data_IF_957478532467
#
_entry.id   IF_957478532467
#
_cell.length_a   1.000
_cell.length_b   1.000
_cell.length_c   1.000
_cell.angle_alpha   90.00
_cell.angle_beta   90.00
_cell.angle_gamma   90.00
#
_symmetry.space_group_name_H-M   'P 1'
#
loop_
_entity.id
_entity.type
_entity.pdbx_description
1 polymer ?
#
# COMPACT_ATOMS: atom_id res chain seq x y z
N UNK A 1 -5.84 -84.03 30.18
CA UNK A 1 -4.34 -84.16 30.06
C UNK A 1 -3.87 -82.90 28.81
N UNK A 2 -2.65 -82.55 28.89
CA UNK A 2 -2.37 -80.99 28.45
C UNK A 2 -2.29 -80.71 27.27
N UNK A 3 -2.46 -79.75 26.57
CA UNK A 3 -1.22 -78.93 25.32
C UNK A 3 -1.66 -77.84 26.17
N UNK A 4 -0.53 -77.00 26.31
CA UNK A 4 0.07 -75.10 25.77
C UNK A 4 0.43 -75.48 24.60
N UNK A 5 0.64 -74.19 23.99
CA UNK A 5 1.46 -73.12 23.07
C UNK A 5 0.05 -72.55 22.42
N UNK A 6 0.15 -70.82 22.12
CA UNK A 6 1.27 -69.99 22.01
C UNK A 6 1.02 -69.59 20.34
N UNK A 7 1.14 -68.24 20.58
CA UNK A 7 1.27 -66.90 19.93
C UNK A 7 -0.14 -66.91 18.65
N UNK A 8 -0.18 -65.35 18.22
CA UNK A 8 -0.22 -64.25 18.45
C UNK A 8 -1.18 -63.01 18.13
N UNK A 9 -1.05 -61.75 18.84
CA UNK A 9 -1.12 -60.19 17.90
C UNK A 9 -2.77 -60.19 18.08
N UNK A 10 -3.42 -59.46 18.76
CA UNK A 10 -3.53 -57.91 18.78
C UNK A 10 -4.19 -57.21 19.96
N UNK A 11 -2.99 -56.60 20.61
CA UNK A 11 -3.13 -55.46 21.41
C UNK A 11 -3.36 -54.61 20.49
N UNK A 12 -5.14 -53.33 20.79
CA UNK A 12 -4.84 -52.29 20.70
C UNK A 12 -3.82 -51.18 20.93
N UNK A 13 -3.28 -50.46 20.34
CA UNK A 13 -2.83 -49.46 20.32
C UNK A 13 -3.16 -48.03 20.40
N UNK A 14 -3.36 -47.48 21.83
CA UNK A 14 -3.91 -46.33 21.41
C UNK A 14 -2.28 -45.71 21.24
N UNK A 15 -2.71 -44.27 20.57
CA UNK A 15 -1.72 -43.47 19.53
C UNK A 15 -1.38 -42.40 21.50
N UNK A 16 -0.07 -42.87 22.03
CA UNK A 16 0.21 -42.20 22.23
C UNK A 16 0.24 -40.42 21.90
N UNK A 17 0.14 -39.78 22.35
CA UNK A 17 0.11 -37.86 22.22
C UNK A 17 1.50 -37.83 22.84
N UNK A 18 2.44 -38.17 21.42
CA UNK A 18 3.41 -37.37 21.51
C UNK A 18 3.02 -36.03 21.99
N UNK A 19 3.51 -34.95 22.89
CA UNK A 19 3.36 -33.70 23.39
C UNK A 19 4.28 -32.61 22.79
N UNK A 20 4.10 -32.25 21.21
CA UNK A 20 5.12 -31.39 20.79
C UNK A 20 4.90 -30.17 21.58
N UNK A 21 5.57 -29.98 22.46
CA UNK A 21 5.60 -28.28 23.47
C UNK A 21 6.29 -27.49 22.27
N UNK A 22 5.48 -26.20 21.42
CA UNK A 22 6.13 -25.62 20.46
C UNK A 22 7.61 -24.89 21.16
N UNK A 23 8.58 -25.28 21.53
CA UNK A 23 9.53 -23.70 21.52
C UNK A 23 9.41 -22.45 21.01
N UNK A 24 9.26 -21.34 22.38
CA UNK A 24 9.12 -20.06 21.88
C UNK A 24 10.62 -19.76 21.55
N UNK A 25 10.97 -19.59 20.36
CA UNK A 25 12.25 -18.84 19.92
C UNK A 25 11.43 -17.65 20.51
N UNK A 26 12.58 -16.97 20.90
CA UNK A 26 12.51 -15.41 21.28
C UNK A 26 12.72 -14.83 19.85
N UNK A 27 12.09 -14.44 18.76
CA UNK A 27 12.25 -13.68 18.14
C UNK A 27 11.87 -11.87 18.29
N UNK A 28 13.27 -11.47 18.14
CA UNK A 28 13.11 -9.70 18.90
C UNK A 28 12.52 -8.97 18.28
N UNK A 29 12.04 -7.82 19.24
CA UNK A 29 11.15 -7.10 18.20
C UNK A 29 11.23 -6.35 16.97
N UNK A 30 10.93 -6.73 15.86
CA UNK A 30 11.55 -6.28 14.67
C UNK A 30 10.37 -4.54 14.66
N UNK A 31 10.74 -3.92 14.36
CA UNK A 31 10.40 -2.50 14.77
C UNK A 31 10.15 -1.83 13.21
N UNK A 32 8.50 -1.69 13.18
CA UNK A 32 8.15 -0.46 12.92
C UNK A 32 6.47 -0.64 11.87
N UNK A 33 5.69 0.06 11.93
CA UNK A 33 4.28 -0.08 11.87
C UNK A 33 3.33 0.99 11.71
N UNK A 34 2.04 0.55 10.92
CA UNK A 34 2.10 1.43 9.29
C UNK A 34 0.67 2.07 9.33
N UNK A 35 0.50 2.70 7.78
CA UNK A 35 -0.99 2.85 7.24
C UNK A 35 -1.37 1.88 5.73
N UNK A 36 -2.23 1.43 5.92
CA UNK A 36 -3.19 0.57 4.59
C UNK A 36 -4.39 0.91 3.85
N UNK A 37 -4.24 1.11 2.88
CA UNK A 37 -5.19 1.53 2.04
C UNK A 37 -5.64 0.02 0.79
N UNK A 38 -7.30 -0.13 0.64
CA UNK A 38 -6.88 -1.44 -0.27
C UNK A 38 -8.23 -1.16 -1.29
N UNK A 39 -8.07 -0.95 -2.36
CA UNK A 39 -9.56 -0.70 -3.15
C UNK A 39 -9.47 -2.39 -4.71
N UNK A 40 -10.80 -2.52 -4.75
CA UNK A 40 -11.51 -3.64 -5.24
C UNK A 40 -10.63 -3.76 -6.70
N UNK A 41 -10.22 -4.36 -7.49
CA UNK A 41 -10.33 -4.43 -8.99
C UNK A 41 -10.82 -5.94 -9.73
N UNK A 42 -11.98 -5.87 -10.29
CA UNK A 42 -12.75 -7.05 -11.13
C UNK A 42 -12.58 -6.76 -12.84
N UNK A 43 -13.14 -7.82 -13.96
CA UNK A 43 -13.02 -8.08 -14.88
C UNK A 43 -14.82 -8.40 -15.17
N UNK A 44 -15.17 -8.23 -15.61
CA UNK A 44 -16.69 -8.46 -16.09
C UNK A 44 -17.92 -8.60 -15.14
N UNK A 45 -19.17 -8.35 -15.41
CA UNK A 45 -19.95 -7.76 -16.47
C UNK A 45 -20.98 -6.93 -16.00
N UNK A 46 -21.35 -5.68 -16.36
CA UNK A 46 -22.14 -4.70 -16.32
C UNK A 46 -21.85 -3.28 -15.54
N UNK A 47 -21.69 -2.64 -16.57
CA UNK A 47 -21.54 -1.36 -16.35
C UNK A 47 -21.11 -0.61 -14.44
N UNK A 48 -20.18 -0.23 -14.46
CA UNK A 48 -19.29 0.74 -13.77
C UNK A 48 -17.17 0.51 -14.28
N UNK A 49 -17.02 1.97 -14.55
CA UNK A 49 -15.85 1.84 -15.25
C UNK A 49 -14.83 1.22 -14.49
N UNK A 50 -14.01 0.40 -15.19
CA UNK A 50 -12.74 -0.52 -14.18
C UNK A 50 -11.77 -0.75 -15.04
N UNK A 51 -10.56 -0.52 -14.48
CA UNK A 51 -8.60 -0.23 -15.05
C UNK A 51 -8.51 -1.40 -14.62
N UNK A 52 -7.41 -1.85 -15.24
CA UNK A 52 -6.18 -2.66 -15.17
C UNK A 52 -5.28 -2.29 -14.11
N UNK A 53 -5.15 -3.40 -13.13
CA UNK A 53 -3.57 -3.22 -12.13
C UNK A 53 -2.53 -3.42 -13.05
N UNK A 54 -1.54 -2.61 -12.91
CA UNK A 54 -0.35 -1.89 -13.35
C UNK A 54 -0.06 -3.70 -14.03
N UNK A 55 0.04 -3.78 -15.49
CA UNK A 55 0.69 -4.85 -15.99
C UNK A 55 1.56 -5.56 -15.26
N UNK A 56 2.58 -4.90 -15.22
CA UNK A 56 3.78 -5.40 -14.58
C UNK A 56 3.96 -6.07 -13.50
N UNK A 57 3.04 -5.54 -12.40
CA UNK A 57 2.65 -6.03 -10.93
C UNK A 57 1.75 -7.00 -11.16
N UNK A 58 1.36 -7.22 -12.25
CA UNK A 58 0.55 -8.67 -12.90
C UNK A 58 1.18 -9.64 -12.98
N UNK A 59 2.70 -9.14 -14.22
CA UNK A 59 3.73 -9.77 -14.51
C UNK A 59 4.96 -10.24 -13.43
N UNK A 60 4.72 -9.37 -12.63
CA UNK A 60 5.22 -10.51 -11.56
C UNK A 60 5.02 -10.98 -10.63
N UNK A 61 3.95 -10.68 -10.19
CA UNK A 61 3.34 -12.41 -9.52
C UNK A 61 2.85 -13.51 -10.40
N UNK A 62 2.58 -13.31 -11.81
CA UNK A 62 2.64 -14.38 -12.32
C UNK A 62 3.95 -15.18 -12.58
N UNK A 63 4.99 -14.42 -12.47
CA UNK A 63 6.39 -15.49 -12.75
C UNK A 63 6.75 -16.27 -11.35
N UNK A 64 5.77 -15.89 -9.94
CA UNK A 64 6.22 -16.29 -8.73
C UNK A 64 5.80 -16.30 -7.83
N UNK A 65 4.83 -18.12 -8.41
CA UNK A 65 3.82 -18.32 -7.27
C UNK A 65 4.27 -18.25 -5.97
N UNK A 66 3.60 -17.37 -5.13
CA UNK A 66 3.71 -17.41 -4.08
C UNK A 66 2.38 -16.99 -2.94
N UNK A 67 1.78 -17.39 -1.96
CA UNK A 67 0.97 -17.59 -0.87
C UNK A 67 0.41 -15.98 -0.66
N UNK A 68 -0.42 -16.15 -1.18
CA UNK A 68 -1.20 -14.44 -0.88
C UNK A 68 -2.63 -14.64 -0.24
N UNK A 69 -2.78 -13.76 0.68
CA UNK A 69 -3.92 -13.62 1.40
C UNK A 69 -4.80 -12.59 0.75
N UNK A 70 -6.54 -12.62 1.30
CA UNK A 70 -7.48 -11.47 0.89
C UNK A 70 -7.45 -10.35 1.59
N UNK A 71 -8.47 -9.09 1.15
CA UNK A 71 -8.21 -7.84 1.38
C UNK A 71 -8.32 -8.16 3.23
N UNK A 72 -9.53 -8.79 3.19
CA UNK A 72 -10.17 -8.95 5.04
C UNK A 72 -9.02 -9.06 5.77
N UNK A 73 -8.24 -10.26 5.59
CA UNK A 73 -6.83 -10.88 6.67
C UNK A 73 -6.07 -9.65 6.46
N UNK A 74 -5.52 -9.06 5.38
CA UNK A 74 -4.41 -8.03 5.47
C UNK A 74 -5.13 -6.85 6.39
N UNK A 75 -5.94 -6.45 6.00
CA UNK A 75 -6.55 -5.51 7.01
C UNK A 75 -6.86 -6.05 8.58
N UNK A 76 -7.46 -7.23 8.71
CA UNK A 76 -7.26 -7.73 10.13
C UNK A 76 -5.97 -8.15 10.50
N UNK A 77 -4.96 -8.62 10.36
CA UNK A 77 -3.78 -8.49 10.87
C UNK A 77 -2.85 -7.23 10.99
N UNK A 78 -3.12 -6.17 10.21
CA UNK A 78 -2.55 -4.61 10.43
C UNK A 78 -4.01 -4.31 12.19
N UNK A 79 -4.95 -4.83 11.76
CA UNK A 79 -5.47 -4.19 13.36
C UNK A 79 -5.27 -4.87 14.54
N UNK A 80 -4.82 -6.85 14.32
CA UNK A 80 -4.39 -7.37 15.27
C UNK A 80 -2.84 -6.84 15.83
N UNK A 81 -2.14 -6.48 14.94
CA UNK A 81 -0.94 -5.67 15.31
C UNK A 81 -1.06 -4.39 16.30
N UNK A 82 -2.15 -3.75 15.39
CA UNK A 82 -2.01 -2.17 16.46
C UNK A 82 -3.48 -2.16 16.94
N UNK A 83 -3.59 -1.97 18.30
CA UNK A 83 -4.47 -2.49 19.35
C UNK A 83 -4.78 -0.73 19.22
N UNK A 84 -4.41 0.28 18.74
CA UNK A 84 -4.91 1.81 18.85
C UNK A 84 -5.31 2.44 17.30
N UNK A 85 -5.29 1.42 16.48
CA UNK A 85 -5.60 1.53 14.79
C UNK A 85 -7.02 1.60 14.60
N UNK A 86 -7.24 2.29 13.86
CA UNK A 86 -8.51 3.04 13.70
C UNK A 86 -8.41 2.39 11.64
N UNK A 87 -9.85 1.39 11.96
CA UNK A 87 -10.30 1.59 9.85
C UNK A 87 -11.76 2.02 9.81
N UNK A 88 -11.75 2.34 8.35
CA UNK A 88 -12.92 2.90 7.67
C UNK A 88 -12.88 2.36 6.60
N UNK A 89 -14.20 1.89 6.66
CA UNK A 89 -14.74 1.04 5.32
C UNK A 89 -15.69 1.70 4.81
N UNK A 90 -15.83 1.95 3.17
CA UNK A 90 -16.26 2.85 2.14
C UNK A 90 -17.27 2.22 0.73
N UNK A 91 -18.08 1.90 1.66
CA UNK A 91 -18.63 0.85 0.34
C UNK A 91 -18.33 -0.63 1.05
N UNK A 92 -18.45 -1.26 -0.30
CA UNK A 92 -18.11 -2.66 -0.67
C UNK A 92 -16.49 -2.83 -0.83
N UNK A 93 -16.03 -1.68 -1.27
CA UNK A 93 -14.59 -1.90 -2.52
C UNK A 93 -13.62 -1.39 -1.88
N UNK A 94 -13.79 -0.07 -0.59
CA UNK A 94 -12.47 0.42 -0.07
C UNK A 94 -12.46 0.46 1.16
N UNK A 95 -11.27 0.08 1.37
CA UNK A 95 -10.66 0.22 2.92
C UNK A 95 -9.75 0.91 3.32
N UNK A 96 -9.84 1.40 4.52
CA UNK A 96 -8.67 2.44 4.82
C UNK A 96 -8.55 2.37 6.60
N UNK A 97 -7.08 2.11 6.82
CA UNK A 97 -6.74 1.65 8.04
C UNK A 97 -5.24 2.45 8.30
N UNK A 98 -4.95 3.03 9.47
CA UNK A 98 -4.25 4.00 10.00
C UNK A 98 -3.56 3.56 11.68
N UNK A 99 -3.09 4.06 11.96
CA UNK A 99 -2.39 3.85 13.67
C UNK A 99 -1.05 5.92 13.75
N UNK A 100 -1.91 6.08 14.86
CA UNK A 100 -1.14 6.87 15.60
C UNK A 100 0.68 6.07 16.21
N UNK A 101 0.52 4.69 16.22
CA UNK A 101 1.41 4.25 17.08
C UNK A 101 3.01 4.39 16.07
N UNK A 102 4.26 4.52 16.95
CA UNK A 102 5.35 4.61 16.36
C UNK A 102 5.47 5.95 15.55
N UNK A 103 4.87 7.24 15.97
CA UNK A 103 4.84 8.11 14.92
C UNK A 103 5.65 8.97 15.21
N UNK A 104 6.89 9.59 14.43
CA UNK A 104 7.76 10.97 14.70
C UNK A 104 7.37 11.82 14.28
N UNK A 105 7.44 13.48 14.77
CA UNK A 105 7.36 14.75 14.85
C UNK A 105 7.79 14.92 12.99
N UNK A 106 8.65 14.44 12.78
CA UNK A 106 8.74 14.52 11.10
C UNK A 106 8.37 13.49 10.05
N UNK A 107 7.74 12.29 10.53
CA UNK A 107 6.99 11.55 9.91
C UNK A 107 5.37 11.68 10.68
N UNK A 108 4.67 12.80 10.41
CA UNK A 108 3.19 12.78 10.45
C UNK A 108 2.84 11.75 10.15
N UNK A 109 1.53 11.25 10.86
CA UNK A 109 0.75 10.52 9.98
C UNK A 109 -0.94 11.23 10.37
N UNK A 110 -1.54 11.73 9.69
CA UNK A 110 -3.50 12.68 9.48
C UNK A 110 -4.17 11.53 8.87
N UNK A 111 -5.20 11.52 9.11
CA UNK A 111 -6.36 11.17 8.50
C UNK A 111 -7.22 12.44 8.36
N UNK A 112 -7.90 13.23 7.36
CA UNK A 112 -9.30 13.30 7.21
C UNK A 112 -10.30 13.32 6.31
N UNK A 113 -11.41 13.79 6.20
CA UNK A 113 -12.86 13.27 5.18
C UNK A 113 -13.10 15.13 5.20
N UNK A 114 -13.29 15.35 4.21
CA UNK A 114 -14.54 16.48 3.54
C UNK A 114 -15.15 16.12 2.45
N UNK A 115 -16.26 16.59 2.30
CA UNK A 115 -16.69 16.52 0.91
C UNK A 115 -17.12 15.41 0.70
N UNK A 116 -16.97 14.25 1.21
CA UNK A 116 -16.95 12.45 1.02
C UNK A 116 -15.62 12.53 0.36
N UNK A 117 -14.34 13.31 0.33
CA UNK A 117 -13.35 12.84 0.02
C UNK A 117 -12.45 12.46 1.24
N UNK A 118 -11.65 11.26 1.24
CA UNK A 118 -11.09 10.64 2.30
C UNK A 118 -9.31 10.56 1.92
N UNK A 119 -8.85 11.54 3.05
CA UNK A 119 -7.16 11.38 2.78
C UNK A 119 -6.20 10.85 3.96
N UNK A 120 -5.37 9.92 3.60
CA UNK A 120 -4.46 9.32 4.50
C UNK A 120 -3.24 10.49 3.68
N UNK A 121 -2.66 11.18 4.79
CA UNK A 121 -1.18 11.53 4.61
C UNK A 121 -0.23 11.33 5.90
N UNK A 122 0.66 10.69 5.23
CA UNK A 122 1.97 10.58 6.32
C UNK A 122 3.21 11.81 5.63
N UNK A 123 3.84 12.20 6.78
CA UNK A 123 5.00 13.12 6.04
C UNK A 123 5.10 14.72 6.79
N UNK A 124 5.57 15.54 5.91
CA UNK A 124 5.48 17.17 6.04
C UNK A 124 5.67 17.96 4.95
N UNK A 125 5.17 18.70 4.96
CA UNK A 125 4.95 19.84 4.04
C UNK A 125 5.79 21.06 4.28
N UNK A 126 6.77 21.67 3.79
CA UNK A 126 8.23 22.41 3.86
C UNK A 126 7.44 24.08 3.51
N UNK A 127 6.95 23.83 2.42
CA UNK A 127 6.32 24.89 1.94
C UNK A 127 4.56 25.24 2.04
N UNK A 128 3.72 24.44 3.34
CA UNK A 128 2.48 24.24 3.93
C UNK A 128 1.88 25.92 3.99
N UNK A 129 2.70 26.93 4.86
CA UNK A 129 2.66 27.67 4.62
C UNK A 129 1.57 29.06 3.82
N UNK A 130 2.87 28.53 2.95
CA UNK A 130 2.85 29.18 1.44
C UNK A 130 1.43 28.58 0.64
N UNK A 131 1.50 27.59 0.77
CA UNK A 131 -0.01 26.61 -0.09
C UNK A 131 -1.30 27.15 0.53
N UNK A 132 -1.23 26.95 1.94
CA UNK A 132 -2.33 27.99 2.39
C UNK A 132 -3.10 29.00 2.04
N UNK A 133 -2.00 29.83 1.67
CA UNK A 133 -2.61 31.23 1.29
C UNK A 133 -3.06 30.77 -0.12
N UNK A 134 -2.72 30.25 -0.79
CA UNK A 134 -2.60 29.88 -2.80
C UNK A 134 -4.39 29.32 -2.47
N UNK A 135 -4.51 28.06 -1.87
CA UNK A 135 -5.58 27.42 -1.60
C UNK A 135 -6.82 28.25 -0.87
N UNK A 136 -6.30 29.38 0.39
CA UNK A 136 -7.56 29.90 0.79
C UNK A 136 -8.00 29.27 2.14
N UNK A 137 -7.05 28.90 3.02
CA UNK A 137 -7.26 27.63 3.64
C UNK A 137 -6.61 28.73 5.43
N UNK A 138 -7.54 28.19 6.27
CA UNK A 138 -7.29 28.65 7.27
C UNK A 138 -5.90 28.72 7.93
N UNK A 139 -5.48 29.14 9.27
CA UNK A 139 -4.29 28.83 9.73
C UNK A 139 -3.77 27.85 10.30
N UNK A 140 -5.13 27.13 10.81
CA UNK A 140 -5.13 26.06 11.84
C UNK A 140 -4.92 24.88 10.58
N UNK A 141 -5.55 25.03 9.32
CA UNK A 141 -5.46 23.78 8.85
C UNK A 141 -3.94 22.82 8.44
N UNK A 142 -4.45 21.59 8.02
CA UNK A 142 -2.83 20.72 8.44
C UNK A 142 -2.90 20.26 6.95
N UNK A 143 -1.64 19.51 6.82
CA UNK A 143 -1.29 18.79 5.45
C UNK A 143 -1.90 17.98 4.87
N UNK A 144 -2.93 17.32 5.63
CA UNK A 144 -4.32 16.50 4.94
C UNK A 144 -5.42 17.36 4.85
N UNK A 145 -5.46 18.22 5.16
CA UNK A 145 -6.49 19.39 4.51
C UNK A 145 -5.77 20.22 3.37
N UNK A 146 -5.05 20.43 3.64
CA UNK A 146 -3.75 21.25 2.33
C UNK A 146 -4.36 20.21 1.55
N UNK A 147 -3.99 18.84 0.86
CA UNK A 147 -3.77 17.70 -0.21
C UNK A 147 -5.63 17.29 -0.77
N UNK A 148 -6.48 17.79 0.80
CA UNK A 148 -7.74 17.29 0.08
C UNK A 148 -8.37 18.71 -1.21
N UNK A 149 -8.05 20.08 -0.59
CA UNK A 149 -8.52 21.00 -1.05
C UNK A 149 -7.45 21.45 -2.67
N UNK A 150 -6.36 20.57 -2.37
CA UNK A 150 -5.46 20.39 -3.93
C UNK A 150 -6.07 19.79 -4.95
N UNK A 151 -6.06 18.50 -4.39
CA UNK A 151 -7.07 17.56 -5.31
C UNK A 151 -8.41 18.06 -5.46
N UNK A 152 -9.27 18.59 -5.08
CA UNK A 152 -10.83 19.36 -5.03
C UNK A 152 -10.19 20.49 -6.47
N UNK A 153 -9.43 21.27 -6.34
CA UNK A 153 -9.12 22.37 -7.16
C UNK A 153 -8.80 21.49 -8.44
N UNK A 154 -7.86 19.84 -8.26
CA UNK A 154 -6.93 19.33 -10.04
C UNK A 154 -8.36 18.63 -10.23
N UNK A 155 -9.78 18.63 -9.94
CA UNK A 155 -11.13 17.87 -10.52
C UNK A 155 -11.69 19.17 -10.83
N UNK A 156 -12.25 19.90 -10.16
CA UNK A 156 -12.84 21.04 -10.52
C UNK A 156 -12.54 22.26 -11.60
N UNK A 157 -11.17 22.67 -11.36
CA UNK A 157 -10.73 23.30 -12.20
C UNK A 157 -9.77 23.32 -13.60
N UNK A 158 -10.16 23.39 -14.78
CA UNK A 158 -9.85 23.24 -15.83
C UNK A 158 -9.11 24.35 -16.62
N UNK A 159 -8.09 24.29 -17.28
CA UNK A 159 -7.20 22.45 -17.29
C UNK A 159 -5.97 23.07 -16.26
N UNK A 160 -5.86 22.46 -14.95
CA UNK A 160 -4.81 22.38 -14.60
C UNK A 160 -4.61 20.88 -14.63
N UNK A 161 -3.15 21.11 -15.03
CA UNK A 161 -2.60 19.03 -15.30
C UNK A 161 -2.31 18.93 -13.80
N UNK A 162 -2.49 17.67 -13.38
CA UNK A 162 -2.13 16.71 -12.05
C UNK A 162 -0.76 16.60 -11.83
N UNK A 163 0.01 17.25 -12.69
CA UNK A 163 1.78 17.79 -12.31
C UNK A 163 1.76 18.29 -11.77
N UNK A 164 1.03 19.35 -12.08
CA UNK A 164 1.60 20.64 -11.53
C UNK A 164 0.80 21.03 -9.77
N UNK A 165 -0.11 19.86 -9.63
CA UNK A 165 -1.04 19.72 -8.04
C UNK A 165 0.39 19.08 -7.42
N UNK A 166 0.58 18.20 -7.92
CA UNK A 166 1.54 17.37 -6.84
C UNK A 166 3.03 18.02 -6.67
N UNK A 167 3.41 18.53 -8.15
CA UNK A 167 4.63 19.34 -8.52
C UNK A 167 5.03 20.29 -7.76
N UNK A 168 4.15 21.13 -7.02
CA UNK A 168 4.10 21.86 -6.31
C UNK A 168 4.14 21.94 -4.72
N UNK A 169 3.78 20.84 -4.25
CA UNK A 169 4.45 19.69 -3.13
C UNK A 169 6.28 19.92 -2.42
N UNK A 170 5.85 20.48 -1.62
CA UNK A 170 7.45 20.22 -1.19
C UNK A 170 7.40 19.46 0.37
N UNK A 171 8.11 18.85 0.56
CA UNK A 171 8.67 18.13 1.91
C UNK A 171 8.62 16.63 1.60
N UNK A 172 8.77 16.21 2.53
CA UNK A 172 8.55 14.87 2.33
C UNK A 172 7.46 13.69 2.66
N UNK A 173 6.79 13.41 1.71
CA UNK A 173 5.65 12.89 2.04
C UNK A 173 4.50 11.48 1.04
N UNK A 174 4.08 11.24 1.59
CA UNK A 174 3.21 10.19 1.04
C UNK A 174 2.07 10.17 1.26
N UNK A 175 0.80 10.48 0.12
CA UNK A 175 -0.31 10.55 0.53
C UNK A 175 -1.23 9.29 -0.70
N UNK A 176 -2.67 9.43 0.07
CA UNK A 176 -3.57 8.50 -0.82
C UNK A 176 -4.96 9.51 -0.13
N UNK A 177 -5.53 9.27 -1.37
CA UNK A 177 -6.98 10.11 -2.02
C UNK A 177 -7.83 9.35 -2.47
N UNK A 178 -9.09 9.19 -1.42
CA UNK A 178 -10.15 8.41 -2.14
C UNK A 178 -11.44 9.33 -2.44
N UNK A 179 -11.78 9.31 -3.85
CA UNK A 179 -12.86 10.76 -3.59
C UNK A 179 -13.98 9.81 -3.82
N UNK A 180 -15.01 9.70 -2.93
CA UNK A 180 -15.83 8.33 -3.10
C UNK A 180 -17.19 9.27 -3.77
N UNK A 181 -17.05 10.16 -4.53
CA UNK A 181 -18.35 10.94 -5.42
C UNK A 181 -17.85 10.65 -6.88
N UNK A 182 -16.44 10.50 -7.18
CA UNK A 182 -16.02 9.86 -8.27
C UNK A 182 -15.75 8.89 -8.24
N UNK A 183 -15.50 7.78 -7.09
CA UNK A 183 -14.69 6.78 -7.02
C UNK A 183 -13.50 6.80 -7.64
N UNK A 184 -12.84 7.58 -7.50
CA UNK A 184 -11.38 7.88 -7.62
C UNK A 184 -10.46 8.04 -7.04
N UNK A 185 -9.55 6.82 -6.78
CA UNK A 185 -8.24 6.60 -6.20
C UNK A 185 -7.26 7.85 -6.68
N UNK A 186 -6.44 8.51 -5.83
CA UNK A 186 -5.08 9.15 -6.24
C UNK A 186 -3.99 9.19 -5.37
N UNK A 187 -2.92 8.77 -5.32
CA UNK A 187 -2.11 8.58 -4.37
C UNK A 187 -0.35 9.25 -4.93
N UNK A 188 0.32 10.00 -4.18
CA UNK A 188 1.40 10.05 -4.79
C UNK A 188 2.50 10.19 -3.71
N UNK A 189 3.87 10.33 -3.63
CA UNK A 189 4.59 10.43 -3.03
C UNK A 189 5.97 11.66 -3.64
N UNK A 190 6.96 11.88 -2.67
CA UNK A 190 7.59 12.94 -3.18
C UNK A 190 8.73 12.50 -3.44
N UNK A 191 9.40 13.52 -4.46
CA UNK A 191 10.57 13.38 -4.69
C UNK A 191 12.14 12.24 -4.93
N UNK A 192 12.49 12.02 -3.44
CA UNK A 192 12.97 11.63 -3.15
C UNK A 192 12.42 10.16 -2.26
N UNK A 193 11.18 10.06 -2.18
CA UNK A 193 10.36 9.00 -1.68
C UNK A 193 11.20 8.90 -0.09
N UNK A 194 10.93 10.05 0.21
CA UNK A 194 11.50 9.66 1.84
C UNK A 194 10.77 9.19 3.08
N UNK A 195 9.34 9.21 2.51
CA UNK A 195 8.03 8.24 3.65
C UNK A 195 8.06 7.27 2.40
N UNK A 196 8.01 5.86 3.21
CA UNK A 196 8.37 5.01 2.30
C UNK A 196 6.61 4.55 1.70
N UNK A 197 6.53 3.98 0.84
CA UNK A 197 4.85 3.53 -0.10
C UNK A 197 5.02 2.60 -0.72
N UNK A 198 4.60 1.37 -0.64
CA UNK A 198 4.42 -0.22 -1.33
C UNK A 198 3.50 -0.55 -1.56
N UNK A 199 3.04 -0.72 -3.00
CA UNK A 199 1.95 -1.60 -3.46
C UNK A 199 1.90 -2.65 -3.95
N UNK A 200 0.53 -3.65 -3.90
CA UNK A 200 0.54 -4.70 -4.26
C UNK A 200 -0.60 -5.78 -4.31
N UNK A 201 -1.06 -6.65 -4.89
CA UNK A 201 -2.18 -6.97 -5.23
C UNK A 201 -2.65 -8.67 -4.95
N UNK A 202 -3.49 -8.66 -3.99
CA UNK A 202 -4.03 -9.44 -3.38
C UNK A 202 -4.50 -10.15 -3.50
N UNK A 203 -4.88 -11.79 -3.20
CA UNK A 203 -5.27 -12.39 -3.41
C UNK A 203 -6.82 -12.95 -4.67
N UNK A 204 -7.68 -11.77 -3.88
CA UNK A 204 -8.66 -11.36 -4.42
C UNK A 204 -9.15 -10.13 -5.45
N UNK A 205 -7.91 -9.70 -6.07
CA UNK A 205 -8.02 -9.23 -7.30
C UNK A 205 -7.92 -7.51 -6.68
N UNK A 206 -7.81 -7.25 -5.44
CA UNK A 206 -7.02 -5.40 -4.62
C UNK A 206 -6.09 -5.12 -4.93
N UNK A 207 -5.49 -4.12 -5.42
CA UNK A 207 -4.34 -3.40 -5.08
C UNK A 207 -4.47 -2.48 -3.48
N UNK A 208 -3.60 -3.45 -2.96
CA UNK A 208 -3.01 -2.04 -1.94
C UNK A 208 -1.86 -1.30 -1.93
N UNK A 209 -2.19 -0.81 -0.85
CA UNK A 209 -0.89 0.59 -0.41
C UNK A 209 -0.77 -0.07 1.27
N UNK A 210 0.94 0.46 1.61
CA UNK A 210 0.75 0.68 2.52
C UNK A 210 2.80 1.62 2.49
N UNK A 211 3.07 1.85 3.88
CA UNK A 211 4.15 2.06 4.35
C UNK A 211 4.81 0.98 5.14
N UNK A 212 4.34 -0.22 5.16
CA UNK A 212 5.26 -1.28 5.88
C UNK A 212 4.98 -2.65 4.27
N UNK A 213 6.34 -2.99 4.04
CA UNK A 213 6.80 -3.76 3.20
C UNK A 213 6.42 -5.26 3.54
N UNK A 214 6.74 -5.35 5.00
CA UNK A 214 6.54 -6.90 5.59
C UNK A 214 4.96 -7.03 5.41
N UNK A 215 4.12 -6.04 5.88
CA UNK A 215 2.64 -6.26 5.80
C UNK A 215 2.10 -6.44 4.44
N UNK A 216 2.51 -5.57 3.67
CA UNK A 216 2.11 -5.93 1.83
C UNK A 216 2.70 -7.87 1.62
N UNK A 217 4.42 -8.09 1.78
CA UNK A 217 4.29 -8.93 1.61
C UNK A 217 3.80 -10.37 1.79
N UNK A 218 2.91 -10.28 3.33
CA UNK A 218 2.41 -11.66 3.56
C UNK A 218 0.69 -12.03 3.05
N UNK A 219 0.77 -10.49 2.30
CA UNK A 219 -0.66 -10.89 1.63
C UNK A 219 -0.55 -10.44 0.21
N UNK A 220 0.41 -9.57 -0.19
CA UNK A 220 0.71 -9.35 -1.76
C UNK A 220 1.51 -10.57 -2.53
N UNK A 221 2.64 -11.53 -1.62
CA UNK A 221 3.17 -12.30 -2.50
C UNK A 221 4.37 -11.84 -2.82
N UNK A 222 4.95 -12.11 -4.10
CA UNK A 222 5.37 -11.41 -5.16
C UNK A 222 4.99 -10.68 -6.04
N UNK A 223 3.82 -10.34 -6.14
CA UNK A 223 3.09 -9.22 -6.48
C UNK A 223 3.25 -7.26 -6.04
N UNK A 224 4.10 -7.50 -5.44
CA UNK A 224 4.64 -6.62 -4.35
C UNK A 224 5.41 -5.61 -5.14
N UNK A 225 5.68 -3.97 -5.13
CA UNK A 225 6.87 -3.65 -5.41
C UNK A 225 6.82 -2.02 -4.60
N UNK A 226 8.45 -1.41 -4.08
CA UNK A 226 7.95 0.26 -3.89
C UNK A 226 6.86 1.09 -5.29
N UNK A 227 5.98 1.84 -4.35
CA UNK A 227 5.61 2.75 -5.15
C UNK A 227 6.88 3.93 -6.03
N UNK A 228 7.02 4.65 -6.36
CA UNK A 228 7.91 4.76 -7.66
C UNK A 228 8.08 6.34 -6.71
N UNK A 229 9.20 6.92 -6.30
CA UNK A 229 9.32 8.26 -5.89
C UNK A 229 8.94 9.30 -7.51
N UNK A 230 8.45 10.74 -6.71
CA UNK A 230 8.56 10.87 -7.47
C UNK A 230 7.15 11.46 -8.52
N UNK A 231 6.83 10.47 -8.29
CA UNK A 231 5.26 10.33 -8.90
C UNK A 231 3.87 10.31 -8.09
N UNK A 232 3.17 9.93 -9.20
CA UNK A 232 1.96 9.94 -8.88
C UNK A 232 0.63 9.22 -9.70
N UNK A 233 -0.67 8.17 -8.91
CA UNK A 233 -1.33 7.20 -9.89
C UNK A 233 -2.22 8.19 -9.60
N UNK A 234 -3.27 7.72 -10.28
CA UNK A 234 -4.84 8.39 -10.60
C UNK A 234 -5.81 7.10 -11.68
N UNK A 235 -6.59 6.52 -10.58
CA UNK A 235 -7.51 5.76 -11.02
C UNK A 235 -8.87 6.56 -12.16
N UNK A 236 -8.25 7.64 -12.47
CA UNK A 236 -9.46 8.24 -13.21
C UNK A 236 -8.52 8.55 -14.57
N UNK A 237 -7.22 8.33 -14.45
CA UNK A 237 -6.20 8.73 -15.49
C UNK A 237 -5.64 6.89 -16.00
N UNK A 238 -5.48 6.31 -15.46
CA UNK A 238 -5.03 4.76 -15.35
C UNK A 238 -3.52 4.57 -15.66
N UNK A 239 -2.81 5.52 -14.94
CA UNK A 239 -1.22 5.72 -15.76
C UNK A 239 -0.46 5.87 -14.01
N UNK A 240 0.43 5.45 -14.35
CA UNK A 240 1.37 5.95 -13.18
C UNK A 240 2.03 6.79 -14.00
N UNK A 241 2.65 8.37 -13.28
CA UNK A 241 2.88 9.50 -13.87
C UNK A 241 3.90 9.90 -13.07
N UNK A 242 5.23 10.83 -13.63
CA UNK A 242 6.24 11.35 -12.92
C UNK A 242 5.54 12.52 -13.03
N UNK A 243 5.76 13.54 -11.66
CA UNK A 243 5.40 14.74 -11.99
C UNK A 243 6.44 15.75 -12.25
N UNK A 244 7.52 15.44 -11.91
CA UNK A 244 9.14 16.62 -12.69
C UNK A 244 8.66 16.11 -14.39
N UNK A 245 8.74 14.49 -14.65
CA UNK A 245 8.98 14.45 -15.77
C UNK A 245 7.70 14.00 -16.73
N UNK A 246 6.93 14.20 -16.92
CA UNK A 246 5.24 13.74 -17.02
C UNK A 246 5.07 13.11 -18.59
N UNK A 247 6.34 13.79 -19.49
CA UNK A 247 6.24 12.80 -20.92
C UNK A 247 7.52 11.61 -20.66
N UNK A 248 7.62 11.31 -19.96
CA UNK A 248 8.30 9.81 -19.65
C UNK A 248 7.88 8.81 -19.24
N UNK A 249 7.65 8.18 -19.84
CA UNK A 249 7.05 6.25 -19.56
C UNK A 249 7.47 6.20 -18.11
N UNK A 250 7.07 5.42 -17.59
CA UNK A 250 7.40 4.47 -16.51
C UNK A 250 6.95 3.64 -16.79
N UNK A 251 8.12 2.41 -16.59
CA UNK A 251 8.85 1.13 -16.62
C UNK A 251 8.88 0.53 -15.46
N UNK A 252 8.31 -0.66 -15.33
CA UNK A 252 8.64 -1.79 -14.06
C UNK A 252 10.01 -2.92 -14.88
N UNK A 253 10.73 -2.92 -14.14
CA UNK A 253 11.78 -3.41 -14.15
C UNK A 253 11.66 -5.15 -13.38
N UNK A 254 11.31 -6.30 -13.61
CA UNK A 254 11.59 -7.06 -12.64
C UNK A 254 12.53 -7.22 -11.47
N UNK A 255 12.45 -7.35 -10.55
CA UNK A 255 13.25 -7.60 -9.68
C UNK A 255 14.23 -9.21 -9.79
N UNK A 256 15.38 -9.32 -9.55
CA UNK A 256 16.00 -10.37 -9.02
C UNK A 256 15.13 -11.51 -8.32
N UNK A 257 14.86 -12.51 -8.09
CA UNK A 257 14.33 -13.74 -7.25
C UNK A 257 14.48 -13.35 -6.10
N UNK A 258 15.79 -12.71 -5.46
CA UNK A 258 16.52 -12.84 -3.80
C UNK A 258 15.67 -11.79 -3.81
N UNK A 259 15.11 -10.78 -4.35
CA UNK A 259 14.85 -9.80 -3.88
C UNK A 259 13.23 -9.35 -3.25
N UNK A 260 12.92 -8.81 -2.19
CA UNK A 260 11.52 -8.74 -1.80
C UNK A 260 10.51 -8.66 -2.56
N UNK A 261 10.76 -7.89 -3.83
CA UNK A 261 10.13 -6.92 -4.75
C UNK A 261 9.95 -8.22 -6.07
N UNK A 262 8.90 -8.24 -6.44
CA UNK A 262 8.65 -8.37 -7.68
C UNK A 262 8.49 -7.76 -8.67
N UNK A 263 9.09 -6.29 -8.44
CA UNK A 263 8.86 -5.62 -9.76
C UNK A 263 9.71 -4.09 -8.93
N UNK A 264 10.89 -3.20 -9.83
CA UNK A 264 11.28 -1.90 -9.60
C UNK A 264 10.77 -1.05 -10.60
N UNK A 265 10.15 0.13 -9.95
CA UNK A 265 8.99 1.24 -11.31
C UNK A 265 10.57 1.61 -11.42
N UNK A 266 10.93 2.51 -12.56
CA UNK A 266 11.74 3.51 -12.83
C UNK A 266 11.26 4.11 -14.17
N UNK A 267 11.57 5.81 -14.16
CA UNK A 267 10.99 6.52 -14.82
C UNK A 267 12.10 6.96 -15.86
N UNK A 268 11.89 6.47 -17.24
CA UNK A 268 11.91 6.09 -18.67
C UNK A 268 13.38 7.98 -18.74
N UNK A 269 14.76 7.44 -18.81
CA UNK A 269 15.37 8.64 -19.41
C UNK A 269 16.55 9.38 -17.99
N UNK A 270 15.91 8.84 -16.44
CA UNK A 270 16.83 9.26 -15.40
C UNK A 270 18.00 7.89 -15.97
N UNK A 271 18.89 8.67 -16.13
CA UNK A 271 20.12 7.51 -16.63
C UNK A 271 21.05 7.80 -15.35
N UNK A 272 20.98 6.71 -14.60
CA UNK A 272 21.54 6.36 -13.17
C UNK A 272 22.64 6.65 -13.19
N UNK A 273 22.66 7.78 -12.46
CA UNK A 273 24.33 8.27 -11.82
C UNK A 273 24.41 7.38 -11.09
N UNK A 274 25.24 6.33 -11.56
CA UNK A 274 26.22 5.30 -10.94
C UNK A 274 27.08 6.42 -9.95
N UNK A 275 26.77 6.14 -8.73
CA UNK A 275 27.61 6.90 -7.86
C UNK A 275 29.00 5.41 -7.83
N UNK A 276 29.98 6.16 -8.74
CA UNK A 276 30.99 5.20 -8.66
C UNK A 276 32.00 6.16 -7.53
N UNK A 277 32.58 5.16 -5.95
CA UNK A 277 33.18 5.24 -5.02
C UNK A 277 34.03 5.78 -5.46
#
# INVERSE_FOLDING_TARGET
>A
MASQFSTSSLRSRSPQKLSCSPVLEHVGPSKNVPGLIKKRWHEKCGERSIMSPPEELVAAGSRTPSPKATASKLVGRFLEANSSAVSVQIGDDVQLAYTHYNQSALQSRSFAVKDEIFCLFEGSLDNLGSLKQQYGLAKSANEVLLVIEAYKALRDRAPYPPNHVVGHLEGNFAFIVFDKSTSTLFVATDQFGKVPLYWGITADGYVAFADDADLLKGACGKSLASFPQGCFFSTSIGELRSYENPNNKITAVPAPEEEIWGAKFMVEGQNVLAATK
#
